data_IF_649299548051
#
_entry.id   IF_649299548051
#
_cell.length_a   1.000
_cell.length_b   1.000
_cell.length_c   1.000
_cell.angle_alpha   90.00
_cell.angle_beta   90.00
_cell.angle_gamma   90.00
#
_symmetry.space_group_name_H-M   'P 1'
#
loop_
_entity.id
_entity.type
_entity.pdbx_description
1 polymer ?
#
# COMPACT_ATOMS: atom_id res chain seq x y z
N UNK A 1 -7.72 -9.47 26.37
CA UNK A 1 -7.82 -9.05 25.41
C UNK A 1 -7.42 -10.01 23.91
N UNK A 2 -8.25 -10.59 23.34
CA UNK A 2 -8.16 -11.54 22.57
C UNK A 2 -7.61 -10.99 21.31
N UNK A 3 -6.28 -11.42 20.72
CA UNK A 3 -5.24 -10.72 19.52
C UNK A 3 -6.57 -11.45 18.37
N UNK A 4 -6.65 -10.64 17.38
CA UNK A 4 -7.42 -10.64 16.29
C UNK A 4 -6.85 -11.51 15.32
N UNK A 5 -7.12 -12.57 14.39
CA UNK A 5 -6.31 -13.33 13.81
C UNK A 5 -5.81 -12.36 12.44
N UNK A 6 -4.42 -12.77 12.41
CA UNK A 6 -3.95 -11.51 11.49
C UNK A 6 -4.46 -11.61 9.69
N UNK A 7 -4.88 -10.65 9.21
CA UNK A 7 -5.40 -10.36 8.17
C UNK A 7 -4.70 -10.27 7.01
N UNK A 8 -5.22 -10.56 5.74
CA UNK A 8 -4.53 -11.06 4.69
C UNK A 8 -3.62 -9.73 4.36
N UNK A 9 -2.57 -10.17 3.55
CA UNK A 9 -1.46 -8.87 3.08
C UNK A 9 -1.29 -9.49 1.36
N UNK A 10 -0.83 -8.84 0.61
CA UNK A 10 0.21 -8.74 -0.22
C UNK A 10 1.89 -9.13 -0.17
N UNK A 11 2.37 -9.92 -1.27
CA UNK A 11 3.97 -10.53 -1.12
C UNK A 11 4.55 -8.87 -0.77
N UNK A 12 4.33 -7.81 -1.24
CA UNK A 12 5.03 -6.75 -1.31
C UNK A 12 4.59 -5.54 0.06
N UNK A 13 5.79 -5.10 0.59
CA UNK A 13 6.05 -3.29 0.95
C UNK A 13 6.09 -2.31 -0.04
N UNK A 14 4.87 -1.72 -0.21
CA UNK A 14 5.07 -0.31 -0.62
C UNK A 14 4.81 0.91 0.09
N UNK A 15 5.62 1.93 -0.36
CA UNK A 15 5.03 3.42 0.09
C UNK A 15 3.80 3.63 -0.80
N UNK A 16 3.13 4.05 0.30
CA UNK A 16 1.49 5.10 -0.62
C UNK A 16 1.78 5.35 -1.66
N UNK A 17 2.79 6.24 -2.17
CA UNK A 17 3.37 6.90 -3.23
C UNK A 17 3.42 6.36 -4.05
N UNK A 18 4.42 5.53 -4.51
CA UNK A 18 4.91 4.12 -4.91
C UNK A 18 3.51 3.57 -5.50
N UNK A 19 2.25 3.00 -4.52
CA UNK A 19 0.98 2.37 -4.76
C UNK A 19 0.11 2.95 -5.96
N UNK A 20 0.22 4.70 -5.54
CA UNK A 20 -0.57 5.63 -6.32
C UNK A 20 0.32 5.80 -7.88
N UNK A 21 1.57 5.78 -8.17
CA UNK A 21 2.09 5.66 -8.96
C UNK A 21 1.94 4.59 -9.85
N UNK A 22 1.82 3.20 -9.49
CA UNK A 22 1.69 1.97 -10.05
C UNK A 22 0.68 2.13 -10.79
N UNK A 23 -0.44 2.37 -10.08
CA UNK A 23 -1.69 2.24 -10.33
C UNK A 23 -2.21 3.66 -11.22
N UNK A 24 -1.55 4.57 -11.52
CA UNK A 24 -1.90 5.52 -12.63
C UNK A 24 -1.04 5.21 -13.50
N UNK A 25 -0.14 5.20 -13.57
CA UNK A 25 0.89 4.35 -14.61
C UNK A 25 0.25 2.86 -15.17
N UNK A 26 -0.68 2.35 -14.59
CA UNK A 26 -1.40 1.15 -15.09
C UNK A 26 -2.53 1.54 -16.07
N UNK A 27 -3.31 2.39 -15.38
CA UNK A 27 -4.03 3.24 -15.94
C UNK A 27 -4.89 4.95 -15.89
N UNK A 28 -3.32 5.52 -16.80
CA UNK A 28 -3.53 7.06 -16.93
C UNK A 28 -4.80 7.36 -16.95
N UNK A 29 -5.04 8.93 -15.83
CA UNK A 29 -5.97 9.64 -15.77
C UNK A 29 -5.59 11.26 -16.10
N UNK A 30 -4.39 11.64 -16.07
CA UNK A 30 -3.70 12.70 -16.40
C UNK A 30 -3.46 13.52 -14.82
N UNK A 31 -4.07 12.42 -13.69
CA UNK A 31 -3.10 12.95 -12.23
C UNK A 31 -1.72 12.47 -12.46
N UNK A 32 -0.98 13.08 -11.41
CA UNK A 32 0.33 12.98 -10.91
C UNK A 32 0.10 12.69 -9.60
N UNK A 33 1.29 11.78 -9.07
CA UNK A 33 1.26 11.48 -7.38
C UNK A 33 2.42 12.72 -6.84
N UNK A 34 1.81 13.12 -5.72
CA UNK A 34 2.79 14.27 -4.92
C UNK A 34 2.59 13.96 -3.32
N UNK A 35 4.20 13.53 -2.54
CA UNK A 35 4.27 13.33 -1.28
C UNK A 35 4.17 14.70 -0.81
N UNK A 36 3.64 14.90 0.26
CA UNK A 36 3.72 16.24 1.01
C UNK A 36 4.18 15.93 2.34
N UNK A 37 4.81 15.99 2.62
CA UNK A 37 5.60 15.87 4.10
C UNK A 37 5.49 16.90 4.92
N UNK A 38 4.98 17.47 4.41
CA UNK A 38 3.91 19.11 5.29
C UNK A 38 2.77 18.84 5.99
N UNK A 39 2.19 17.86 5.15
CA UNK A 39 0.71 17.33 5.41
C UNK A 39 0.11 17.35 6.65
N UNK A 40 0.24 18.54 7.74
CA UNK A 40 0.11 17.84 8.90
C UNK A 40 -0.08 16.82 9.72
N UNK A 41 -1.09 16.29 10.12
CA UNK A 41 -1.47 14.71 10.83
C UNK A 41 -1.29 13.73 9.88
N UNK A 42 -1.20 13.49 8.23
CA UNK A 42 -0.86 12.81 7.32
C UNK A 42 0.73 12.44 7.61
N UNK A 43 1.56 13.36 7.08
CA UNK A 43 3.21 13.02 7.17
C UNK A 43 3.77 12.67 8.72
N UNK A 44 2.72 12.91 9.95
CA UNK A 44 3.66 12.31 11.13
C UNK A 44 3.54 11.07 11.22
N UNK A 45 2.96 10.66 10.56
CA UNK A 45 2.14 8.83 10.54
C UNK A 45 3.63 7.82 10.54
N UNK A 46 4.06 7.15 11.23
CA UNK A 46 5.27 6.31 11.22
C UNK A 46 5.41 5.53 10.14
N UNK A 47 6.42 4.81 9.65
CA UNK A 47 6.29 4.38 8.19
C UNK A 47 6.01 2.74 9.09
N UNK A 48 5.12 1.99 8.63
CA UNK A 48 4.97 0.60 8.62
C UNK A 48 3.58 0.37 9.49
N UNK A 49 3.00 1.60 10.06
CA UNK A 49 1.58 1.62 10.62
C UNK A 49 0.80 0.90 9.58
N UNK A 50 0.93 0.61 8.29
CA UNK A 50 -0.03 -0.37 7.33
C UNK A 50 0.25 -1.57 7.16
N UNK A 51 1.42 -1.52 7.34
CA UNK A 51 2.29 -3.12 7.07
C UNK A 51 2.10 -4.44 7.67
N UNK A 52 1.24 -5.31 7.48
CA UNK A 52 0.99 -6.41 8.13
C UNK A 52 2.28 -6.84 9.24
N UNK A 53 1.90 -7.05 10.39
CA UNK A 53 3.03 -7.83 10.99
C UNK A 53 3.44 -8.76 11.07
N UNK A 54 4.57 -9.67 11.28
CA UNK A 54 4.99 -11.30 10.96
C UNK A 54 4.21 -11.87 10.59
N UNK A 55 2.85 -12.14 11.56
CA UNK A 55 1.69 -13.08 11.53
C UNK A 55 0.99 -12.79 10.40
N UNK A 56 0.89 -11.79 9.23
CA UNK A 56 0.31 -11.69 8.34
C UNK A 56 -0.19 -12.53 7.08
N UNK A 57 -1.40 -13.40 6.82
CA UNK A 57 -1.13 -14.03 5.70
C UNK A 57 -0.59 -13.43 4.44
N UNK A 58 0.29 -13.88 3.96
CA UNK A 58 0.61 -13.47 3.23
C UNK A 58 -0.04 -14.09 1.47
N UNK A 59 -0.50 -13.38 0.84
CA UNK A 59 -1.20 -13.94 -0.57
C UNK A 59 -0.10 -13.46 -1.45
N UNK A 60 -0.18 -14.58 -3.02
CA UNK A 60 0.55 -14.44 -3.71
C UNK A 60 0.77 -13.92 -4.89
N UNK A 61 -0.60 -12.82 -5.09
CA UNK A 61 -0.74 -11.96 -6.07
C UNK A 61 0.22 -10.42 -5.62
N UNK A 62 0.98 -10.18 -6.55
CA UNK A 62 1.80 -9.00 -6.29
C UNK A 62 1.02 -8.25 -7.12
N UNK A 63 0.72 -7.04 -6.69
CA UNK A 63 0.07 -5.13 -6.81
C UNK A 63 -0.12 -5.54 -8.56
N UNK A 64 1.31 -5.24 -9.40
CA UNK A 64 1.10 -4.82 -10.56
C UNK A 64 0.13 -6.24 -11.33
N UNK A 65 0.52 -7.56 -11.04
CA UNK A 65 0.04 -8.72 -11.89
C UNK A 65 -1.66 -8.21 -11.47
N UNK A 66 -2.14 -7.56 -10.39
CA UNK A 66 -3.57 -7.74 -10.51
C UNK A 66 -4.17 -6.72 -11.15
N UNK A 67 -3.47 -5.53 -11.27
CA UNK A 67 -3.58 -4.56 -12.21
C UNK A 67 -3.87 -5.17 -13.91
N UNK A 68 -2.81 -5.79 -14.11
CA UNK A 68 -3.03 -6.36 -15.37
C UNK A 68 -4.43 -7.21 -15.54
N UNK A 69 -5.05 -7.68 -14.80
CA UNK A 69 -5.63 -8.08 -14.74
C UNK A 69 -7.11 -7.75 -14.71
N UNK A 70 -7.06 -6.42 -14.28
CA UNK A 70 -8.44 -5.54 -13.84
C UNK A 70 -8.25 -4.09 -14.28
#
# INVERSE_FOLDING_TARGET
MRRGAPGPAGPEVHRLDRLGELTLAAKPDGRTVVTDETAGLFAQMPDGVLVGDGTAHLAATRYEDWLTRH
#
